data_IF_138904641379
#
_entry.id   IF_138904641379
#
_cell.length_a   1.000
_cell.length_b   1.000
_cell.length_c   1.000
_cell.angle_alpha   90.00
_cell.angle_beta   90.00
_cell.angle_gamma   90.00
#
_symmetry.space_group_name_H-M   'P 1'
#
loop_
_entity.id
_entity.type
_entity.pdbx_description
1 polymer ?
#
# COMPACT_ATOMS: atom_id res chain seq x y z
N UNK A 1 -9.21 5.04 8.91
CA UNK A 1 -9.70 4.02 7.59
C UNK A 1 -8.99 4.82 6.53
N UNK A 2 -7.67 4.39 5.94
CA UNK A 2 -7.33 5.47 4.53
C UNK A 2 -7.65 4.38 3.41
N UNK A 3 -7.88 5.26 2.37
CA UNK A 3 -8.27 4.37 1.38
C UNK A 3 -6.53 4.49 0.18
N UNK A 4 -6.20 3.12 -0.80
CA UNK A 4 -5.22 3.39 -1.31
C UNK A 4 -5.84 2.36 -2.31
N UNK A 5 -5.05 2.37 -3.57
CA UNK A 5 -5.17 1.60 -4.56
C UNK A 5 -3.67 1.06 -5.12
N UNK A 6 -3.99 -0.09 -4.91
CA UNK A 6 -2.48 -1.04 -5.23
C UNK A 6 -2.33 -1.51 -7.03
N UNK A 7 -3.05 -1.34 -7.38
CA UNK A 7 -3.25 -1.64 -8.71
C UNK A 7 -3.47 -0.63 -9.78
N UNK A 8 -3.04 -0.94 -11.16
CA UNK A 8 -3.50 0.21 -12.58
C UNK A 8 -4.95 -0.46 -13.24
N UNK A 9 -5.05 -1.51 -12.70
CA UNK A 9 -6.49 -2.12 -13.23
C UNK A 9 -7.31 -1.48 -13.97
N UNK A 10 -8.07 -1.13 -15.24
CA UNK A 10 -9.03 -0.29 -15.20
C UNK A 10 -10.34 -0.97 -14.92
N UNK A 11 -10.44 -2.16 -14.42
CA UNK A 11 -11.91 -2.70 -14.25
C UNK A 11 -12.74 -2.08 -12.69
N UNK A 12 -13.98 -2.23 -13.14
CA UNK A 12 -14.27 -2.41 -11.61
C UNK A 12 -14.54 -3.41 -10.90
N UNK A 13 -14.27 -3.53 -9.53
CA UNK A 13 -14.31 -4.55 -8.48
C UNK A 13 -15.57 -5.22 -8.40
N UNK A 14 -15.86 -6.76 -8.61
CA UNK A 14 -16.88 -7.15 -8.54
C UNK A 14 -16.69 -8.32 -7.63
N UNK A 15 -15.31 -8.26 -6.72
CA UNK A 15 -15.39 -9.33 -5.01
C UNK A 15 -14.44 -8.51 -4.25
N UNK A 16 -14.44 -9.02 -3.51
CA UNK A 16 -13.80 -8.56 -2.43
C UNK A 16 -13.62 -9.62 -1.08
N UNK A 17 -12.26 -9.34 -0.61
CA UNK A 17 -11.72 -10.02 0.86
C UNK A 17 -11.21 -9.18 1.79
N UNK A 18 -11.03 -9.45 3.12
CA UNK A 18 -10.51 -9.15 4.15
C UNK A 18 -9.70 -9.59 5.04
N UNK A 19 -9.06 -8.88 5.51
CA UNK A 19 -8.24 -9.94 6.53
C UNK A 19 -8.38 -8.70 7.85
N UNK A 20 -8.32 -10.11 8.96
CA UNK A 20 -8.47 -9.53 10.10
C UNK A 20 -6.94 -10.33 10.70
N UNK A 21 -7.34 -8.99 12.02
CA UNK A 21 -6.09 -9.06 12.82
C UNK A 21 -6.39 -8.50 14.20
N UNK A 22 -6.37 -9.33 15.29
CA UNK A 22 -6.80 -9.30 16.82
C UNK A 22 -8.57 -9.38 16.54
N UNK A 23 -9.19 -9.91 16.20
CA UNK A 23 -10.45 -9.78 15.54
C UNK A 23 -11.29 -8.22 15.18
N UNK A 24 -10.16 -7.35 14.38
CA UNK A 24 -10.68 -6.42 14.11
C UNK A 24 -10.32 -6.49 12.44
N UNK A 25 -10.96 -6.04 11.49
CA UNK A 25 -10.68 -5.65 10.10
C UNK A 25 -9.44 -4.90 10.05
N UNK A 26 -8.64 -5.43 9.40
CA UNK A 26 -6.95 -4.87 9.31
C UNK A 26 -7.55 -3.74 7.71
N UNK A 27 -7.96 -4.96 6.83
CA UNK A 27 -7.86 -3.99 5.21
C UNK A 27 -8.67 -5.15 5.21
N UNK A 28 -9.23 -4.06 3.79
CA UNK A 28 -10.14 -5.39 2.68
C UNK A 28 -9.91 -4.03 1.20
N UNK A 29 -9.43 -5.25 0.49
CA UNK A 29 -9.06 -5.33 -0.55
C UNK A 29 -10.49 -5.86 -1.47
N UNK A 30 -10.66 -4.93 -2.69
CA UNK A 30 -12.14 -4.77 -3.84
C UNK A 30 -11.38 -5.01 -5.06
N UNK A 31 -11.61 -6.58 -5.83
CA UNK A 31 -10.77 -7.00 -6.80
C UNK A 31 -12.03 -7.31 -8.00
N UNK A 32 -11.38 -7.08 -9.44
CA UNK A 32 -12.29 -7.77 -10.75
C UNK A 32 -12.52 -9.52 -10.86
N UNK A 33 -12.72 -9.49 -11.26
CA UNK A 33 -12.72 -11.67 -11.71
C UNK A 33 -11.29 -11.91 -12.13
N UNK A 34 -10.58 -11.09 -12.79
CA UNK A 34 -9.84 -11.21 -13.12
C UNK A 34 -8.12 -11.34 -12.04
N UNK A 35 -8.04 -10.36 -11.22
CA UNK A 35 -7.31 -10.35 -9.64
C UNK A 35 -7.92 -11.22 -8.82
N UNK A 36 -9.33 -11.65 -8.42
CA UNK A 36 -9.60 -12.11 -7.28
C UNK A 36 -8.69 -13.62 -6.82
N UNK A 37 -7.56 -13.93 -7.98
CA UNK A 37 -7.18 -15.00 -8.00
C UNK A 37 -5.60 -14.94 -7.67
N UNK A 38 -5.23 -13.86 -7.57
CA UNK A 38 -3.72 -13.20 -6.93
C UNK A 38 -3.59 -13.69 -5.40
N UNK A 39 -2.83 -14.85 -5.39
CA UNK A 39 -2.35 -14.93 -4.17
C UNK A 39 -2.28 -14.05 -3.37
N UNK A 40 -1.36 -13.30 -3.35
CA UNK A 40 -0.67 -12.27 -2.92
C UNK A 40 -2.22 -11.45 -2.24
N UNK A 41 -3.12 -11.65 -3.16
CA UNK A 41 -3.98 -10.35 -2.47
C UNK A 41 -5.25 -11.11 -2.06
N UNK A 42 -5.36 -12.11 -2.11
CA UNK A 42 -6.58 -13.65 -1.87
C UNK A 42 -6.22 -13.93 -0.50
N UNK A 43 -6.85 -13.43 0.36
CA UNK A 43 -7.26 -14.68 1.60
C UNK A 43 -7.80 -15.85 1.58
N UNK A 44 -7.44 -17.00 2.05
CA UNK A 44 -8.08 -18.02 1.55
C UNK A 44 -9.10 -18.36 2.30
N UNK A 45 -10.69 -18.57 1.91
CA UNK A 45 -11.52 -18.24 2.31
C UNK A 45 -12.57 -17.01 2.69
N UNK A 46 -12.25 -16.24 2.43
CA UNK A 46 -12.65 -15.26 3.07
C UNK A 46 -13.32 -14.07 1.61
N UNK A 47 -12.51 -14.80 0.17
CA UNK A 47 -13.49 -14.24 -1.22
C UNK A 47 -14.93 -13.90 -1.20
N UNK A 48 -15.51 -13.30 -1.12
CA UNK A 48 -17.06 -12.67 -1.52
C UNK A 48 -17.31 -11.51 -2.69
N UNK A 49 -18.02 -12.39 -3.24
CA UNK A 49 -19.18 -11.67 -4.62
C UNK A 49 -19.67 -10.19 -4.09
N UNK A 50 -19.11 -9.18 -4.75
CA UNK A 50 -20.02 -7.94 -4.19
C UNK A 50 -21.64 -7.94 -4.97
N UNK A 51 -22.35 -7.86 -3.77
CA UNK A 51 -24.02 -7.60 -3.97
C UNK A 51 -24.63 -6.22 -4.31
N UNK A 52 -26.06 -6.12 -4.59
CA UNK A 52 -26.42 -4.74 -4.91
C UNK A 52 -25.86 -3.67 -4.56
N UNK A 53 -25.85 -3.87 -3.21
CA UNK A 53 -25.82 -2.63 -1.80
C UNK A 53 -24.30 -2.58 -1.66
N UNK A 54 -23.44 -2.98 -2.33
CA UNK A 54 -21.88 -3.10 -2.08
C UNK A 54 -21.50 -2.26 -2.59
N UNK A 55 -20.44 -1.10 -2.61
CA UNK A 55 -19.63 -0.73 -3.36
C UNK A 55 -18.91 -0.89 -4.24
N UNK A 56 -18.62 -0.34 -5.31
CA UNK A 56 -18.19 -0.92 -6.57
C UNK A 56 -17.09 -0.14 -7.10
N UNK A 57 -16.09 0.01 -6.33
CA UNK A 57 -15.09 0.70 -6.74
C UNK A 57 -13.87 0.31 -7.35
N UNK A 58 -12.85 0.95 -8.46
CA UNK A 58 -11.63 0.33 -9.28
C UNK A 58 -11.19 -1.32 -8.17
N UNK A 59 -10.50 -2.06 -9.51
CA UNK A 59 -10.16 -2.64 -9.13
C UNK A 59 -8.70 -2.55 -8.13
N UNK A 60 -8.27 -3.63 -7.03
CA UNK A 60 -7.11 -2.84 -6.32
C UNK A 60 -7.51 -2.00 -5.20
N UNK A 61 -8.97 -1.36 -4.78
CA UNK A 61 -9.13 -0.64 -4.10
C UNK A 61 -8.85 -1.29 -2.72
N UNK A 62 -8.40 -0.26 -1.59
CA UNK A 62 -8.06 -1.04 -0.55
C UNK A 62 -8.21 0.16 0.76
N UNK A 63 -9.39 -0.52 1.22
CA UNK A 63 -9.81 -0.33 3.07
C UNK A 63 -9.27 -0.42 4.04
N UNK A 64 -8.13 0.42 4.36
CA UNK A 64 -6.59 0.02 5.22
C UNK A 64 -7.78 0.55 6.69
N UNK A 65 -7.59 -0.53 7.43
CA UNK A 65 -7.77 0.02 9.06
C UNK A 65 -6.82 -0.18 10.13
N UNK A 66 -5.35 -0.29 9.74
CA UNK A 66 -4.97 -0.29 10.81
C UNK A 66 -4.11 1.27 10.95
N UNK A 67 -3.09 1.40 12.12
CA UNK A 67 -2.41 2.62 12.23
C UNK A 67 -1.64 3.36 11.23
N UNK A 68 -1.44 3.96 11.15
CA UNK A 68 -0.67 4.74 9.76
C UNK A 68 0.66 4.78 9.76
N UNK A 69 1.61 4.50 11.20
CA UNK A 69 2.59 3.51 10.97
C UNK A 69 2.95 2.51 10.31
N UNK A 70 1.90 1.41 10.77
CA UNK A 70 1.97 0.11 10.01
C UNK A 70 1.54 0.35 7.95
N UNK A 71 0.94 1.25 8.12
CA UNK A 71 0.42 1.41 6.08
C UNK A 71 1.67 1.85 5.65
N UNK A 72 2.27 2.98 6.53
CA UNK A 72 3.91 3.37 5.73
C UNK A 72 4.74 2.32 5.60
N UNK A 73 5.18 1.50 6.45
CA UNK A 73 5.87 0.93 6.45
C UNK A 73 5.38 -0.63 5.55
N UNK A 74 4.18 -0.33 5.36
CA UNK A 74 3.57 -1.78 4.19
C UNK A 74 3.54 -0.86 2.87
N UNK A 75 3.86 0.12 2.74
CA UNK A 75 4.20 0.93 1.19
C UNK A 75 5.69 0.57 1.04
N UNK A 76 6.30 0.68 2.01
CA UNK A 76 8.05 0.82 1.85
C UNK A 76 8.39 -0.53 1.67
N UNK A 77 7.85 -1.73 2.50
CA UNK A 77 8.10 -3.04 2.20
C UNK A 77 7.65 -3.75 0.64
N UNK A 78 6.67 -3.40 1.07
CA UNK A 78 5.58 -4.13 -0.25
C UNK A 78 5.96 -3.27 -1.32
N UNK A 79 5.72 -1.97 -1.74
CA UNK A 79 5.82 -1.05 -2.74
C UNK A 79 7.57 -0.93 -3.23
N UNK A 80 7.85 -0.28 -2.69
CA UNK A 80 9.22 0.32 -2.70
C UNK A 80 10.25 -0.46 -2.90
N UNK A 81 10.02 -2.04 -2.00
CA UNK A 81 10.58 -3.08 -1.58
C UNK A 81 12.39 -2.98 -0.71
N UNK A 82 11.98 -2.30 0.32
CA UNK A 82 12.74 -1.39 1.31
C UNK A 82 13.11 -2.63 2.26
N UNK A 83 11.91 -3.56 2.30
CA UNK A 83 12.08 -3.96 3.27
C UNK A 83 12.47 -5.39 3.84
N UNK A 84 14.28 -5.36 3.22
CA UNK A 84 15.33 -6.18 3.42
C UNK A 84 16.43 -5.35 3.93
N UNK A 85 16.26 -3.71 4.51
CA UNK A 85 17.46 -3.02 4.11
C UNK A 85 17.56 -2.88 5.56
N UNK A 86 16.83 -2.97 6.56
CA UNK A 86 16.93 -2.86 7.61
C UNK A 86 16.32 -3.69 8.61
N UNK A 87 16.75 -4.56 9.50
CA UNK A 87 16.48 -5.29 10.08
C UNK A 87 16.28 -5.47 11.90
N UNK A 88 16.63 -3.99 11.94
CA UNK A 88 16.70 -3.69 13.58
C UNK A 88 15.79 -2.67 13.92
N UNK A 89 15.24 -2.50 13.53
CA UNK A 89 14.18 -1.07 13.63
C UNK A 89 12.37 -1.65 13.58
N UNK A 90 12.40 -1.32 14.97
CA UNK A 90 11.00 -1.42 15.64
C UNK A 90 9.60 -1.02 14.59
N UNK A 91 8.93 -2.52 14.62
CA UNK A 91 7.77 -2.48 13.05
C UNK A 91 6.74 -1.49 13.38
N UNK A 92 6.90 -0.66 13.92
CA UNK A 92 6.09 0.41 14.56
C UNK A 92 6.94 2.23 14.33
N UNK A 93 8.16 2.21 14.13
CA UNK A 93 9.43 3.08 14.02
C UNK A 93 9.18 3.32 12.12
N UNK A 94 7.95 4.00 12.11
CA UNK A 94 7.46 4.35 10.57
C UNK A 94 8.50 4.98 10.11
N UNK A 95 9.25 6.10 11.07
CA UNK A 95 10.41 7.42 10.22
C UNK A 95 11.51 6.37 10.74
N UNK A 96 12.35 6.13 10.64
CA UNK A 96 12.98 5.35 11.04
C UNK A 96 13.30 4.22 9.63
N UNK A 97 12.12 3.50 8.85
CA UNK A 97 11.78 2.63 8.10
C UNK A 97 11.76 3.78 6.76
N UNK A 98 11.41 4.65 6.96
CA UNK A 98 11.62 5.95 6.12
C UNK A 98 13.00 6.26 5.12
N UNK A 99 13.20 6.75 6.69
CA UNK A 99 14.49 7.17 6.35
C UNK A 99 15.58 6.10 5.54
N UNK A 100 15.73 4.94 6.35
CA UNK A 100 16.06 3.12 6.00
C UNK A 100 15.93 3.29 4.42
N UNK A 101 14.94 3.56 3.82
CA UNK A 101 14.36 3.42 2.59
C UNK A 101 14.94 4.45 1.19
N UNK A 102 15.19 5.29 2.41
CA UNK A 102 15.34 6.79 1.22
C UNK A 102 17.21 6.65 0.85
N UNK A 103 17.84 6.25 2.49
CA UNK A 103 19.08 5.68 2.59
C UNK A 103 19.66 4.54 1.31
N UNK A 104 18.91 3.81 1.08
CA UNK A 104 18.65 2.58 0.39
C UNK A 104 18.54 3.30 -1.30
N UNK A 105 17.33 3.76 -1.48
CA UNK A 105 17.48 4.51 -2.64
C UNK A 105 18.41 5.42 -3.31
N UNK A 106 19.17 6.17 -2.90
CA UNK A 106 19.82 6.70 -2.83
C UNK A 106 21.26 5.85 -3.10
N UNK A 107 22.10 4.69 -2.41
CA UNK A 107 22.62 3.93 -2.60
C UNK A 107 22.63 3.00 -3.65
N UNK A 108 21.52 2.48 -3.89
CA UNK A 108 21.47 1.88 -5.68
C UNK A 108 20.96 2.71 -6.88
N UNK A 109 21.14 4.29 -6.75
CA UNK A 109 20.92 5.32 -7.64
C UNK A 109 19.21 5.07 -7.93
N UNK A 110 18.27 4.77 -7.37
CA UNK A 110 16.81 4.99 -7.75
C UNK A 110 16.39 6.24 -7.70
N UNK A 111 16.62 7.33 -8.43
CA UNK A 111 16.45 8.63 -8.76
C UNK A 111 14.77 9.01 -8.41
N UNK A 112 14.03 8.10 -9.33
CA UNK A 112 12.72 8.84 -8.92
C UNK A 112 11.79 8.26 -7.29
N UNK A 113 12.74 7.04 -6.83
CA UNK A 113 12.66 6.63 -5.42
C UNK A 113 13.23 7.56 -4.22
N UNK A 114 14.22 8.24 -4.64
CA UNK A 114 15.02 9.23 -3.59
C UNK A 114 13.94 10.24 -3.62
N UNK A 115 13.73 10.90 -4.40
CA UNK A 115 12.82 12.01 -4.28
C UNK A 115 11.84 11.73 -3.95
N UNK A 116 10.90 10.80 -4.03
CA UNK A 116 9.72 10.16 -2.97
C UNK A 116 10.39 10.21 -1.92
N UNK A 117 11.32 9.45 -1.50
CA UNK A 117 10.97 9.34 -0.36
C UNK A 117 11.88 10.90 0.69
N UNK A 118 12.70 11.82 0.02
CA UNK A 118 12.78 12.87 0.42
C UNK A 118 11.95 13.40 0.88
N UNK A 119 10.64 13.77 -0.14
CA UNK A 119 9.35 14.68 -0.04
C UNK A 119 8.85 13.87 1.24
N UNK A 120 8.47 12.40 1.42
CA UNK A 120 7.38 11.87 2.55
C UNK A 120 8.44 12.33 3.79
N UNK A 121 9.93 12.02 3.50
CA UNK A 121 10.80 12.35 5.02
C UNK A 121 10.30 14.10 5.50
N UNK A 122 10.22 14.81 4.12
CA UNK A 122 10.04 16.54 4.98
C UNK A 122 8.40 16.60 4.61
N UNK A 123 7.34 15.76 4.59
CA UNK A 123 6.18 15.67 5.44
C UNK A 123 5.83 14.54 6.70
N UNK A 124 6.89 13.58 6.64
CA UNK A 124 7.10 13.47 7.96
C UNK A 124 7.59 14.40 9.03
N UNK A 125 8.36 14.88 8.74
CA UNK A 125 9.30 16.08 10.01
C UNK A 125 8.08 17.05 10.32
N UNK A 126 6.99 17.42 9.29
CA UNK A 126 6.25 18.56 9.79
C UNK A 126 4.77 17.70 10.09
N UNK A 127 4.72 16.31 10.18
CA UNK A 127 3.68 15.97 10.78
C UNK A 127 2.63 15.38 9.93
N UNK A 128 2.50 15.56 8.56
CA UNK A 128 1.43 15.72 7.67
C UNK A 128 1.64 14.28 6.86
N UNK A 129 1.10 13.23 8.29
CA UNK A 129 0.95 11.74 8.06
C UNK A 129 -0.25 11.63 7.54
N UNK A 130 -1.26 12.43 6.49
CA UNK A 130 -2.62 12.32 5.89
C UNK A 130 -1.59 12.74 4.00
N UNK A 131 -0.60 13.46 3.98
CA UNK A 131 -0.26 13.59 2.97
C UNK A 131 0.52 12.62 2.49
N UNK A 132 1.38 12.01 3.47
CA UNK A 132 2.72 11.34 3.38
C UNK A 132 2.18 10.26 2.62
N UNK A 133 0.92 9.68 3.47
CA UNK A 133 0.10 8.53 2.66
C UNK A 133 -0.17 8.86 1.39
N UNK A 134 -0.69 9.88 1.08
CA UNK A 134 -1.48 10.01 -0.25
C UNK A 134 -0.54 10.30 -1.06
N UNK A 135 0.41 10.38 -0.65
CA UNK A 135 2.34 10.81 -1.73
C UNK A 135 2.67 9.30 -1.65
N UNK A 136 2.75 8.32 -1.28
CA UNK A 136 2.75 7.26 -1.23
C UNK A 136 2.12 5.55 -2.36
N UNK A 137 0.80 6.27 -1.60
CA UNK A 137 -0.40 5.66 -2.70
C UNK A 137 -0.71 5.98 -3.96
N UNK A 138 -0.14 7.30 -4.43
CA UNK A 138 -0.29 7.94 -5.56
C UNK A 138 1.09 7.56 -6.20
N UNK A 139 2.21 6.85 -5.53
CA UNK A 139 3.49 6.56 -6.05
C UNK A 139 3.02 5.05 -6.90
N UNK A 140 2.69 4.50 -5.79
CA UNK A 140 2.30 2.95 -5.83
C UNK A 140 1.66 2.58 -7.46
N UNK A 141 0.06 2.83 -7.24
CA UNK A 141 -0.47 3.29 -8.33
C UNK A 141 0.38 3.97 -9.38
N UNK A 142 1.05 5.13 -9.48
CA UNK A 142 1.53 5.41 -10.63
C UNK A 142 2.58 4.46 -11.34
N UNK A 143 3.32 3.75 -10.42
CA UNK A 143 4.54 3.15 -10.87
C UNK A 143 3.50 1.37 -11.57
N UNK A 144 2.46 0.89 -10.80
CA UNK A 144 1.62 -0.20 -10.94
C UNK A 144 1.16 -0.08 -13.06
N UNK A 145 1.07 1.60 -13.42
CA UNK A 145 0.49 1.82 -14.17
C UNK A 145 1.47 1.57 -15.50
N UNK A 146 2.77 2.26 -14.86
CA UNK A 146 3.46 1.75 -16.18
C UNK A 146 4.07 0.18 -16.25
N UNK A 147 3.59 -0.39 -15.47
CA UNK A 147 3.89 -2.33 -15.33
C UNK A 147 2.79 -2.94 -16.44
N UNK A 148 1.84 -2.29 -16.63
CA UNK A 148 0.80 -2.60 -17.21
C UNK A 148 1.04 -2.47 -19.41
N UNK A 149 0.94 -3.34 -19.91
CA UNK A 149 1.77 -3.23 -21.39
C UNK A 149 -0.13 -2.52 -22.17
#
# INVERSE_FOLDING_TARGET
MYLRHVTACPSTAAYTTHRQRHGTEAWRIFTCPRHRRLADWSVPGNLRRLGPGDPVPPCGTVRDHRPHAQIVVSHLHGWMGAGGWVTDLAPDDWRGHLAAAHEYHQAIGADDRTALTAHALELAAADHVPDLLALLAAAETSAARRLVP
#
